data_IF_041171104617
#
_entry.id   IF_041171104617
#
_cell.length_a   1.000
_cell.length_b   1.000
_cell.length_c   1.000
_cell.angle_alpha   90.00
_cell.angle_beta   90.00
_cell.angle_gamma   90.00
#
_symmetry.space_group_name_H-M   'P 1'
#
loop_
_entity.id
_entity.type
_entity.pdbx_description
1 polymer ?
#
# COMPACT_ATOMS: atom_id res chain seq x y z
N UNK A 1 22.49 16.30 -48.82
CA UNK A 1 21.36 17.17 -48.09
C UNK A 1 20.77 15.96 -46.86
N UNK A 2 20.17 16.18 -45.39
CA UNK A 2 20.28 15.20 -44.57
C UNK A 2 18.86 14.17 -44.81
N UNK A 3 19.22 13.57 -44.02
CA UNK A 3 18.80 11.90 -43.22
C UNK A 3 17.62 12.35 -42.47
N UNK A 4 16.74 11.69 -42.83
CA UNK A 4 15.53 11.39 -41.32
C UNK A 4 15.23 10.14 -40.95
N UNK A 5 16.14 9.57 -40.40
CA UNK A 5 15.84 7.93 -39.84
C UNK A 5 14.32 8.69 -38.92
N UNK A 6 13.22 7.58 -38.93
CA UNK A 6 12.75 6.89 -37.62
C UNK A 6 13.03 7.31 -36.41
N UNK A 7 13.37 8.18 -35.48
CA UNK A 7 14.45 7.80 -34.43
C UNK A 7 13.79 7.34 -32.97
N UNK A 8 14.88 6.69 -32.66
CA UNK A 8 14.64 5.74 -31.64
C UNK A 8 14.32 6.34 -30.36
N UNK A 9 13.20 7.25 -30.23
CA UNK A 9 12.31 7.92 -29.28
C UNK A 9 11.71 7.42 -28.70
N UNK A 10 10.91 6.94 -29.02
CA UNK A 10 9.35 6.42 -28.58
C UNK A 10 9.67 4.69 -27.67
N UNK A 11 10.87 4.53 -27.47
CA UNK A 11 11.21 3.31 -26.77
C UNK A 11 11.76 3.53 -25.18
N UNK A 12 12.11 5.41 -25.63
CA UNK A 12 12.62 5.31 -23.70
C UNK A 12 11.66 5.88 -22.70
N UNK A 13 10.66 6.65 -23.44
CA UNK A 13 9.22 7.08 -22.61
C UNK A 13 8.58 6.00 -21.91
N UNK A 14 8.30 4.88 -22.68
CA UNK A 14 7.57 3.91 -21.58
C UNK A 14 8.33 3.29 -20.69
N UNK A 15 9.75 3.53 -20.69
CA UNK A 15 10.19 2.49 -19.48
C UNK A 15 10.66 3.54 -18.10
N UNK A 16 9.46 4.67 -18.61
CA UNK A 16 9.71 5.14 -17.01
C UNK A 16 8.43 5.29 -16.59
N UNK A 17 7.14 4.51 -17.17
CA UNK A 17 5.97 5.11 -16.66
C UNK A 17 4.99 4.14 -16.22
N UNK A 18 5.97 3.20 -15.45
CA UNK A 18 5.62 1.88 -14.31
C UNK A 18 6.66 1.61 -13.46
N UNK A 19 6.95 2.80 -12.91
CA UNK A 19 7.54 2.35 -11.15
C UNK A 19 6.65 2.05 -10.47
N UNK A 20 6.63 0.49 -10.19
CA UNK A 20 5.92 -0.07 -9.62
C UNK A 20 6.51 0.28 -8.14
N UNK A 21 5.48 0.78 -6.95
CA UNK A 21 5.67 1.57 -5.83
C UNK A 21 5.99 0.02 -4.96
N UNK A 22 7.50 -0.35 -4.83
CA UNK A 22 7.90 -1.55 -4.22
C UNK A 22 7.93 -1.04 -2.77
N UNK A 23 7.54 -2.06 -2.10
CA UNK A 23 7.72 -1.52 -0.72
C UNK A 23 9.20 -1.13 -0.49
N UNK A 24 9.98 -0.74 -1.14
CA UNK A 24 11.61 -0.14 -0.37
C UNK A 24 11.32 1.16 -0.89
N UNK A 25 10.48 1.60 -1.81
CA UNK A 25 10.01 2.66 -2.74
C UNK A 25 9.36 3.11 -1.79
N UNK A 26 8.15 2.94 -1.12
CA UNK A 26 7.31 3.13 0.21
C UNK A 26 8.05 3.58 1.28
N UNK A 27 8.79 2.76 1.85
CA UNK A 27 9.35 3.20 2.75
C UNK A 27 10.12 4.48 2.94
N UNK A 28 10.84 4.39 2.20
CA UNK A 28 11.06 6.10 2.12
C UNK A 28 10.59 7.37 1.66
N UNK A 29 9.56 7.02 1.72
CA UNK A 29 8.02 7.97 2.08
C UNK A 29 8.02 8.17 3.64
N UNK A 30 8.49 6.90 4.35
CA UNK A 30 8.15 7.43 5.80
C UNK A 30 8.96 8.53 6.11
N UNK A 31 9.92 9.42 5.74
CA UNK A 31 11.04 10.28 5.46
C UNK A 31 9.94 11.31 5.25
N UNK A 32 9.12 10.96 4.92
CA UNK A 32 8.67 12.50 4.45
C UNK A 32 7.14 13.17 5.73
N UNK A 33 7.10 14.49 5.85
CA UNK A 33 6.44 15.13 7.02
C UNK A 33 4.79 14.42 6.67
N UNK A 34 4.47 13.97 5.30
CA UNK A 34 3.24 12.87 5.78
C UNK A 34 3.12 12.30 4.39
N UNK A 35 1.73 11.61 4.20
CA UNK A 35 1.81 10.53 3.01
C UNK A 35 1.07 11.67 1.97
N UNK A 36 1.54 11.30 0.59
CA UNK A 36 1.12 12.12 -0.85
C UNK A 36 -0.17 12.41 -0.45
N UNK A 37 -0.74 13.59 -0.73
CA UNK A 37 -2.29 14.48 -0.29
C UNK A 37 -3.30 13.57 -2.09
N UNK A 38 -2.49 13.12 -2.75
CA UNK A 38 -3.09 12.35 -4.00
C UNK A 38 -3.27 10.78 -3.86
N UNK A 39 -2.80 10.14 -2.87
CA UNK A 39 -2.72 8.75 -2.73
C UNK A 39 -4.44 8.37 -2.28
N UNK A 40 -4.24 6.99 -2.69
CA UNK A 40 -6.29 6.47 -1.97
C UNK A 40 -5.55 6.41 0.01
N UNK A 41 -7.00 6.89 0.25
CA UNK A 41 -6.51 6.53 1.83
C UNK A 41 -6.34 5.29 2.29
N UNK A 42 -6.59 4.06 1.68
CA UNK A 42 -5.64 2.42 1.93
C UNK A 42 -4.37 2.89 1.60
N UNK A 43 -3.61 3.43 0.91
CA UNK A 43 -2.11 3.50 0.84
C UNK A 43 -1.96 4.34 2.24
N UNK A 44 -2.65 5.83 2.09
CA UNK A 44 -2.27 6.68 3.50
C UNK A 44 -2.34 5.88 4.42
N UNK A 45 -3.60 5.27 4.59
CA UNK A 45 -3.36 4.58 6.17
C UNK A 45 -2.51 3.60 6.51
N UNK A 46 -1.97 2.64 5.62
CA UNK A 46 -0.51 1.99 5.16
C UNK A 46 0.81 2.96 5.61
N UNK A 47 0.89 4.05 5.19
CA UNK A 47 1.78 5.07 5.72
C UNK A 47 1.81 5.45 7.35
N UNK A 48 0.63 6.15 7.70
CA UNK A 48 0.59 6.08 8.96
C UNK A 48 1.00 4.89 9.96
N UNK A 49 0.29 3.89 9.31
CA UNK A 49 0.48 2.58 10.35
C UNK A 49 2.67 2.36 9.93
N UNK A 50 3.02 2.71 9.04
CA UNK A 50 4.60 2.43 8.90
C UNK A 50 5.28 3.48 9.82
N UNK A 51 4.34 4.57 10.28
CA UNK A 51 5.00 5.52 11.19
C UNK A 51 5.27 5.20 12.72
N UNK A 52 4.32 3.62 12.72
CA UNK A 52 4.01 3.56 13.97
C UNK A 52 2.54 4.28 14.59
N UNK A 53 1.90 5.29 13.49
CA UNK A 53 0.76 5.88 14.05
C UNK A 53 -0.46 4.95 13.43
N UNK A 54 -0.82 4.08 14.31
CA UNK A 54 -1.31 2.41 14.27
C UNK A 54 -3.00 3.08 13.98
N UNK A 55 -3.41 4.45 15.28
CA UNK A 55 -5.06 4.54 15.49
C UNK A 55 -5.02 5.55 13.70
N UNK A 56 -4.03 6.01 13.97
CA UNK A 56 -4.51 6.82 12.87
C UNK A 56 -4.62 6.59 11.44
N UNK A 57 -4.29 5.22 11.15
CA UNK A 57 -4.41 4.16 10.17
C UNK A 57 -5.90 3.42 10.09
N UNK A 58 -5.96 3.26 11.44
CA UNK A 58 -7.38 2.47 10.95
C UNK A 58 -8.34 3.69 11.28
N UNK A 59 -8.40 4.77 11.72
CA UNK A 59 -9.42 5.94 11.35
C UNK A 59 -9.49 6.20 10.63
N UNK A 60 -8.50 6.02 9.69
CA UNK A 60 -9.03 6.52 8.05
C UNK A 60 -9.78 5.60 6.97
N UNK A 61 -9.49 4.16 7.49
CA UNK A 61 -10.59 3.53 7.38
C UNK A 61 -11.78 2.13 7.59
N UNK A 62 -11.73 2.78 8.60
CA UNK A 62 -13.01 2.20 9.70
C UNK A 62 -14.10 2.08 9.39
N UNK A 63 -14.27 3.50 8.52
CA UNK A 63 -15.71 3.43 8.00
C UNK A 63 -15.53 3.03 6.36
N UNK A 64 -14.97 2.16 5.56
CA UNK A 64 -14.85 2.20 4.65
C UNK A 64 -15.21 0.53 4.68
N UNK A 65 -15.88 0.59 3.08
CA UNK A 65 -16.81 -1.13 3.37
C UNK A 65 -15.87 -2.23 2.33
N UNK A 66 -15.28 -1.49 1.61
CA UNK A 66 -14.71 -1.97 0.60
C UNK A 66 -13.71 -3.15 0.73
N UNK A 67 -13.19 -4.28 -0.24
CA UNK A 67 -12.29 -5.40 0.19
C UNK A 67 -10.78 -4.89 0.53
N UNK A 68 -10.71 -3.91 -0.19
CA UNK A 68 -9.03 -3.53 0.27
C UNK A 68 -8.93 -2.80 2.02
N UNK A 69 -9.89 -2.25 1.76
CA UNK A 69 -10.21 -1.42 2.93
C UNK A 69 -10.21 -2.49 4.53
N UNK A 70 -10.84 -3.65 3.89
CA UNK A 70 -11.25 -4.83 4.74
C UNK A 70 -9.85 -5.50 4.92
N UNK A 71 -9.00 -5.58 4.04
CA UNK A 71 -7.57 -6.20 4.05
C UNK A 71 -6.69 -5.22 5.00
N UNK A 72 -6.65 -4.27 4.68
CA UNK A 72 -6.00 -3.50 5.78
C UNK A 72 -6.36 -3.87 7.43
N UNK A 73 -7.40 -3.62 7.43
CA UNK A 73 -8.29 -3.83 8.61
C UNK A 73 -7.99 -4.78 9.43
N UNK A 74 -7.58 -5.55 8.86
CA UNK A 74 -7.38 -7.11 9.27
C UNK A 74 -6.27 -7.19 9.51
N UNK A 75 -5.29 -6.70 8.80
CA UNK A 75 -3.68 -6.50 9.38
C UNK A 75 -3.65 -5.39 10.58
N UNK A 76 -4.43 -4.34 10.49
CA UNK A 76 -3.95 -3.31 11.78
C UNK A 76 -4.68 -4.10 12.89
N UNK A 77 -5.56 -4.94 12.83
CA UNK A 77 -6.32 -5.16 14.12
C UNK A 77 -5.26 -6.64 14.27
N UNK A 78 -4.67 -7.23 14.04
CA UNK A 78 -3.46 -7.87 13.97
C UNK A 78 -1.98 -7.53 14.66
N UNK A 79 -1.72 -5.71 14.08
CA UNK A 79 -0.65 -4.53 15.19
C UNK A 79 -1.52 -4.46 16.32
N UNK A 80 -2.75 -4.43 16.59
CA UNK A 80 -3.54 -4.25 18.01
C UNK A 80 -3.60 -5.07 19.07
N UNK A 81 -3.53 -6.78 17.98
CA UNK A 81 -3.44 -7.69 18.99
C UNK A 81 -4.66 -8.38 18.95
N UNK A 82 -5.85 -8.05 18.47
CA UNK A 82 -7.10 -8.34 18.70
C UNK A 82 -7.40 -9.29 17.40
N UNK A 83 -6.87 -10.50 17.26
CA UNK A 83 -6.87 -11.97 16.69
C UNK A 83 -8.24 -12.18 16.06
N UNK A 84 -9.17 -12.27 16.89
CA UNK A 84 -10.48 -12.74 16.97
C UNK A 84 -10.77 -11.32 15.52
N UNK A 85 -11.12 -10.11 16.10
CA UNK A 85 -11.10 -9.32 14.83
C UNK A 85 -10.82 -9.26 13.69
N UNK A 86 -9.24 -9.62 13.53
CA UNK A 86 -8.30 -9.67 12.20
C UNK A 86 -8.96 -10.42 11.41
N UNK A 87 -9.46 -11.96 12.18
CA UNK A 87 -10.04 -12.48 11.08
C UNK A 87 -11.49 -12.84 10.84
N UNK A 88 -12.18 -11.67 11.69
CA UNK A 88 -13.64 -11.71 10.91
C UNK A 88 -13.04 -10.22 9.82
N UNK A 89 -12.13 -9.85 9.75
CA UNK A 89 -11.77 -8.52 8.95
C UNK A 89 -11.22 -9.61 7.37
N UNK A 90 -10.48 -10.07 7.67
CA UNK A 90 -10.01 -11.22 6.46
C UNK A 90 -10.97 -12.04 5.96
N UNK A 91 -11.96 -12.47 7.01
CA UNK A 91 -13.05 -13.02 5.89
C UNK A 91 -14.15 -12.00 5.21
N UNK A 92 -14.38 -10.73 5.37
CA UNK A 92 -14.82 -9.62 5.19
C UNK A 92 -14.53 -9.16 3.73
N UNK A 93 -12.43 -9.10 3.61
CA UNK A 93 -11.93 -8.61 2.55
C UNK A 93 -11.69 -10.46 1.39
N UNK A 94 -12.41 -11.28 2.01
CA UNK A 94 -11.92 -12.52 1.31
C UNK A 94 -10.66 -12.73 0.93
N UNK A 95 -9.73 -12.54 2.11
CA UNK A 95 -8.08 -12.96 1.62
C UNK A 95 -7.96 -13.56 3.09
N UNK A 96 -7.28 -14.77 2.59
CA UNK A 96 -6.06 -16.01 3.85
C UNK A 96 -5.73 -14.70 4.23
N UNK A 97 -6.05 -15.65 6.03
CA UNK A 97 -4.70 -14.95 7.35
C UNK A 97 -3.46 -14.79 6.69
N UNK A 98 -2.90 -13.91 7.20
CA UNK A 98 -1.21 -14.11 6.73
C UNK A 98 -0.80 -14.56 7.26
N UNK A 99 0.62 -15.66 7.01
CA UNK A 99 0.94 -16.87 8.23
C UNK A 99 2.45 -16.13 8.28
N UNK A 100 3.11 -14.63 8.12
CA UNK A 100 4.09 -14.48 8.65
C UNK A 100 4.22 -13.02 9.46
N UNK A 101 5.27 -12.69 10.00
CA UNK A 101 5.75 -11.48 11.01
C UNK A 101 4.54 -10.24 9.94
N UNK A 102 4.29 -9.20 11.28
CA UNK A 102 3.95 -7.97 10.55
C UNK A 102 4.27 -7.22 10.22
N UNK A 103 5.63 -7.24 9.91
CA UNK A 103 6.73 -6.59 8.82
C UNK A 103 6.27 -7.02 7.30
N UNK A 104 6.19 -8.56 7.25
CA UNK A 104 6.36 -8.99 6.22
C UNK A 104 4.65 -8.57 5.46
N UNK A 105 3.48 -9.13 6.52
CA UNK A 105 2.84 -8.53 5.93
C UNK A 105 2.12 -7.25 5.51
N UNK A 106 2.87 -6.20 5.98
CA UNK A 106 2.73 -4.59 5.88
C UNK A 106 3.32 -4.83 4.61
N UNK A 107 4.21 -4.70 3.84
CA UNK A 107 4.83 -5.12 3.15
C UNK A 107 4.39 -5.30 1.52
N UNK A 108 4.10 -6.88 1.93
CA UNK A 108 2.75 -7.28 0.79
C UNK A 108 1.60 -7.10 0.53
N UNK A 109 1.09 -5.81 1.75
CA UNK A 109 -0.01 -4.79 0.90
C UNK A 109 0.32 -3.54 0.57
N UNK A 110 1.38 -2.94 1.01
CA UNK A 110 1.77 -1.79 0.23
C UNK A 110 2.09 -2.38 -1.38
N UNK A 111 3.25 -3.36 -1.98
CA UNK A 111 3.02 -3.86 -2.80
C UNK A 111 1.79 -4.17 -3.34
N UNK A 112 0.43 -4.73 -2.89
CA UNK A 112 -0.75 -5.22 -3.26
C UNK A 112 -1.52 -4.00 -3.81
N UNK A 113 -1.75 -3.00 -2.82
CA UNK A 113 -3.00 -2.20 -2.76
C UNK A 113 -1.93 0.18 -3.36
N UNK A 114 -0.79 0.06 -3.10
CA UNK A 114 0.08 1.24 -3.88
C UNK A 114 0.49 0.86 -4.93
N UNK A 115 0.72 0.28 -5.92
CA UNK A 115 0.71 -0.10 -7.49
C UNK A 115 -0.08 1.52 -7.91
#
# INVERSE_FOLDING_TARGET
>A
MNRIHPDAVFLSLYFWYLKIMTAADFEKTLNEPGPDANWPVQAKALWYDGKGQWKEAHDLIDQLDDRVSAHIHAYLHRVEGDLWNARYWYNRAKQPEFTGSLVEEWKALVERYTD
#
